data_IF_103201114895
#
_entry.id   IF_103201114895
#
_cell.length_a   1.000
_cell.length_b   1.000
_cell.length_c   1.000
_cell.angle_alpha   90.00
_cell.angle_beta   90.00
_cell.angle_gamma   90.00
#
_symmetry.space_group_name_H-M   'P 1'
#
loop_
_entity.id
_entity.type
_entity.pdbx_description
1 polymer ?
#
# COMPACT_ATOMS: atom_id res chain seq x y z
N UNK A 1 -25.65 -7.62 10.24
CA UNK A 1 -24.49 -7.61 9.93
C UNK A 1 -23.81 -7.29 11.55
N UNK A 2 -23.72 -6.47 12.28
CA UNK A 2 -23.30 -6.41 13.77
C UNK A 2 -22.62 -7.99 14.38
N UNK A 3 -23.97 -8.92 14.25
CA UNK A 3 -23.15 -9.98 14.98
C UNK A 3 -22.59 -10.77 13.80
N UNK A 4 -22.57 -10.64 12.33
CA UNK A 4 -21.75 -11.52 11.77
C UNK A 4 -19.92 -10.93 11.89
N UNK A 5 -20.14 -9.76 11.82
CA UNK A 5 -18.53 -8.74 11.96
C UNK A 5 -17.95 -9.13 13.41
N UNK A 6 -18.79 -9.74 14.66
CA UNK A 6 -18.39 -9.83 15.94
C UNK A 6 -17.83 -11.54 15.72
N UNK A 7 -18.37 -12.32 14.45
CA UNK A 7 -17.81 -13.78 14.78
C UNK A 7 -16.26 -13.97 14.71
N UNK A 8 -15.64 -12.99 14.01
CA UNK A 8 -14.18 -13.01 14.20
C UNK A 8 -13.27 -13.24 15.59
N UNK A 9 -14.33 -12.58 16.66
CA UNK A 9 -13.22 -12.51 18.01
C UNK A 9 -13.92 -13.85 18.35
N UNK A 10 -14.53 -15.07 17.95
CA UNK A 10 -15.22 -16.65 18.65
C UNK A 10 -13.57 -17.37 17.88
N UNK A 11 -13.00 -18.37 18.78
CA UNK A 11 -12.34 -19.07 18.27
C UNK A 11 -12.79 -20.52 17.51
N UNK A 12 -13.09 -20.27 16.89
CA UNK A 12 -13.80 -21.18 15.84
C UNK A 12 -14.12 -20.41 14.60
N UNK A 13 -12.52 -21.46 13.89
CA UNK A 13 -11.70 -20.98 12.05
C UNK A 13 -13.63 -21.53 11.45
N UNK A 14 -14.36 -22.17 11.42
CA UNK A 14 -15.11 -22.41 10.37
C UNK A 14 -16.20 -21.70 10.40
N UNK A 15 -16.63 -21.27 11.37
CA UNK A 15 -17.90 -20.25 11.41
C UNK A 15 -17.10 -18.95 11.56
N UNK A 16 -16.38 -18.70 11.93
CA UNK A 16 -15.70 -17.33 11.30
C UNK A 16 -15.20 -17.14 9.78
N UNK A 17 -14.79 -18.41 8.68
CA UNK A 17 -14.52 -18.24 7.88
C UNK A 17 -16.18 -18.28 6.58
N UNK A 18 -17.54 -18.93 7.84
CA UNK A 18 -18.71 -18.78 7.14
C UNK A 18 -19.51 -17.52 7.68
N UNK A 19 -19.33 -16.64 8.28
CA UNK A 19 -19.69 -15.28 8.34
C UNK A 19 -18.95 -14.66 7.79
N UNK A 20 -17.50 -14.66 7.68
CA UNK A 20 -17.06 -13.37 6.59
C UNK A 20 -17.42 -13.97 4.78
N UNK A 21 -17.79 -15.31 4.53
CA UNK A 21 -18.36 -15.59 3.76
C UNK A 21 -20.17 -14.72 2.97
N UNK A 22 -21.12 -14.71 3.87
CA UNK A 22 -21.99 -14.37 4.22
C UNK A 22 -21.82 -13.23 4.07
N UNK A 23 -20.92 -12.46 5.11
CA UNK A 23 -20.41 -10.97 4.81
C UNK A 23 -20.33 -10.55 3.17
N UNK A 24 -19.47 -10.86 2.84
CA UNK A 24 -18.74 -10.94 1.06
C UNK A 24 -19.82 -11.08 0.27
N UNK A 25 -21.05 -11.92 0.30
CA UNK A 25 -22.15 -11.88 -0.32
C UNK A 25 -22.88 -10.77 -0.14
N UNK A 26 -23.08 -10.51 1.11
CA UNK A 26 -24.01 -9.39 1.17
C UNK A 26 -23.59 -7.82 0.68
N UNK A 27 -21.75 -7.63 0.78
CA UNK A 27 -20.90 -6.64 0.49
C UNK A 27 -21.12 -6.49 -1.35
N UNK A 28 -21.69 -7.70 -1.75
CA UNK A 28 -21.52 -7.70 -3.23
C UNK A 28 -22.85 -7.58 -3.79
N UNK A 29 -24.04 -7.90 -3.17
CA UNK A 29 -24.95 -7.75 -3.87
C UNK A 29 -25.86 -6.43 -3.97
N UNK A 30 -26.21 -5.75 -5.23
CA UNK A 30 -27.08 -4.60 -5.25
C UNK A 30 -27.72 -4.30 -4.21
N UNK A 31 -28.92 -5.31 -4.22
CA UNK A 31 -29.83 -4.59 -3.14
C UNK A 31 -29.84 -4.59 -1.68
N UNK A 32 -28.32 -4.88 -1.30
CA UNK A 32 -27.97 -4.36 -0.15
C UNK A 32 -27.36 -3.40 0.01
N UNK A 33 -27.14 -2.60 -1.13
CA UNK A 33 -25.86 -1.53 -1.00
C UNK A 33 -25.87 -0.04 -0.23
N UNK A 34 -27.31 0.33 0.09
CA UNK A 34 -27.28 1.48 1.23
C UNK A 34 -27.37 0.59 2.54
N UNK A 35 -27.73 -0.63 2.82
CA UNK A 35 -27.50 -1.74 4.19
C UNK A 35 -26.81 -1.80 4.96
N UNK A 36 -25.29 -1.58 3.54
CA UNK A 36 -23.96 -2.33 3.91
C UNK A 36 -23.22 -0.74 4.68
N UNK A 37 -23.39 0.23 4.14
CA UNK A 37 -22.76 1.23 3.99
C UNK A 37 -22.32 1.72 5.52
N UNK A 38 -23.36 1.53 6.38
CA UNK A 38 -22.52 2.40 7.91
C UNK A 38 -21.42 1.05 8.89
N UNK A 39 -21.72 -0.24 7.69
CA UNK A 39 -20.46 -1.14 8.05
C UNK A 39 -19.24 -1.31 7.33
N UNK A 40 -18.81 -0.14 6.42
CA UNK A 40 -17.47 -0.28 5.39
C UNK A 40 -16.49 -0.29 6.74
N UNK A 41 -16.41 0.99 7.29
CA UNK A 41 -15.28 0.75 8.11
C UNK A 41 -14.67 -0.60 9.08
N UNK A 42 -15.71 -0.88 9.79
CA UNK A 42 -15.41 -2.09 10.22
C UNK A 42 -15.56 -3.28 9.57
N UNK A 43 -15.92 -3.47 8.76
CA UNK A 43 -15.64 -4.58 7.51
C UNK A 43 -14.15 -4.30 7.14
N UNK A 44 -13.82 -3.32 6.46
CA UNK A 44 -12.38 -2.88 6.35
C UNK A 44 -11.64 -3.21 6.91
N UNK A 45 -11.72 -2.74 8.79
CA UNK A 45 -10.44 -3.10 9.88
C UNK A 45 -10.51 -4.76 10.03
N UNK A 46 -11.65 -5.60 10.09
CA UNK A 46 -12.03 -6.68 10.43
C UNK A 46 -11.02 -7.30 9.23
N UNK A 47 -11.26 -6.60 7.94
CA UNK A 47 -10.57 -7.86 6.99
C UNK A 47 -8.77 -7.58 6.56
N UNK A 48 -8.17 -6.41 7.01
CA UNK A 48 -6.93 -5.86 7.54
C UNK A 48 -6.48 -6.91 8.64
N UNK A 49 -7.22 -6.75 9.94
CA UNK A 49 -6.82 -7.44 11.05
C UNK A 49 -6.82 -9.07 10.71
N UNK A 50 -7.97 -9.35 9.86
CA UNK A 50 -8.08 -11.34 9.37
C UNK A 50 -6.75 -11.32 8.27
N UNK A 51 -6.66 -10.39 7.49
CA UNK A 51 -5.71 -11.05 6.59
C UNK A 51 -4.18 -11.60 7.33
N UNK A 52 -3.95 -11.78 8.85
CA UNK A 52 -2.85 -11.44 9.33
C UNK A 52 -2.66 -12.47 10.02
N UNK A 53 -4.23 -13.67 9.80
CA UNK A 53 -4.66 -14.80 10.59
C UNK A 53 -3.56 -16.09 10.13
N UNK A 54 -3.12 -17.02 11.02
CA UNK A 54 -2.21 -17.57 10.99
C UNK A 54 -3.01 -19.40 10.22
N UNK A 55 -4.32 -19.05 9.78
CA UNK A 55 -5.18 -20.04 9.62
C UNK A 55 -5.12 -19.95 8.16
N UNK A 56 -4.59 -20.42 6.81
CA UNK A 56 -4.74 -20.30 5.74
C UNK A 56 -6.13 -20.06 4.72
N UNK A 57 -7.06 -20.67 5.35
CA UNK A 57 -8.74 -20.79 5.01
C UNK A 57 -8.90 -19.51 5.42
N UNK A 58 -9.02 -18.74 6.59
CA UNK A 58 -9.36 -17.66 7.45
C UNK A 58 -8.59 -16.25 6.64
N UNK A 59 -7.38 -16.74 6.14
CA UNK A 59 -6.57 -15.21 5.50
C UNK A 59 -7.24 -15.37 3.77
N UNK A 60 -7.65 -16.26 2.74
CA UNK A 60 -8.42 -16.26 2.00
C UNK A 60 -9.62 -16.22 1.86
N UNK A 61 -10.78 -16.09 2.95
CA UNK A 61 -11.85 -15.62 3.22
C UNK A 61 -12.07 -14.10 3.10
N UNK A 62 -10.85 -13.55 4.27
CA UNK A 62 -10.95 -12.27 4.40
C UNK A 62 -10.34 -11.71 3.19
N UNK A 63 -9.66 -12.10 2.13
CA UNK A 63 -9.12 -11.49 1.18
C UNK A 63 -9.83 -11.24 0.34
N UNK A 64 -10.73 -12.59 0.25
CA UNK A 64 -12.06 -12.33 -0.70
C UNK A 64 -13.10 -11.22 -0.17
N UNK A 65 -13.34 -11.07 0.91
CA UNK A 65 -14.48 -9.94 1.64
C UNK A 65 -13.13 -9.01 1.02
N UNK A 66 -12.37 -8.70 1.68
CA UNK A 66 -11.75 -7.49 0.91
C UNK A 66 -11.54 -7.07 -0.19
N UNK A 67 -11.70 -7.89 -1.47
CA UNK A 67 -11.85 -7.87 -2.88
C UNK A 67 -13.31 -7.31 -3.14
N UNK A 68 -14.25 -7.90 -2.10
CA UNK A 68 -15.27 -7.41 -2.52
C UNK A 68 -15.80 -6.10 -2.24
N UNK A 69 -15.36 -5.12 -0.69
CA UNK A 69 -14.86 -4.18 -0.39
C UNK A 69 -14.43 -3.20 -1.91
N UNK A 70 -13.69 -3.65 -1.78
CA UNK A 70 -12.14 -2.05 -2.93
C UNK A 70 -13.29 -2.08 -3.88
N UNK A 71 -14.39 -3.60 -4.85
CA UNK A 71 -15.55 -3.00 -5.99
C UNK A 71 -16.29 -2.20 -5.37
N UNK A 72 -16.82 -3.06 -4.09
CA UNK A 72 -18.11 -1.87 -3.87
C UNK A 72 -17.76 -0.35 -3.14
N UNK A 73 -16.66 0.10 -2.93
CA UNK A 73 -15.93 1.42 -2.40
C UNK A 73 -15.77 1.99 -3.77
N UNK A 74 -14.48 1.60 -4.27
CA UNK A 74 -14.06 2.07 -5.60
C UNK A 74 -14.62 1.96 -6.99
N UNK A 75 -15.30 0.97 -6.89
CA UNK A 75 -16.20 0.73 -8.53
C UNK A 75 -15.18 -0.66 -9.06
N UNK A 76 -15.55 -1.21 -10.10
CA UNK A 76 -14.56 -2.42 -10.70
C UNK A 76 -14.46 -1.69 -12.25
N UNK A 77 -13.09 -1.80 -12.43
CA UNK A 77 -11.80 -1.57 -13.21
C UNK A 77 -12.90 -1.51 -15.06
N UNK A 78 -12.74 -0.90 -15.71
CA UNK A 78 -13.33 -1.43 -17.21
C UNK A 78 -12.69 -2.63 -18.08
N UNK A 79 -11.70 -2.62 -17.86
CA UNK A 79 -10.62 -3.27 -18.05
C UNK A 79 -9.69 -4.27 -17.34
N UNK A 80 -9.75 -5.07 -17.22
CA UNK A 80 -8.94 -6.04 -16.19
C UNK A 80 -7.48 -6.03 -16.46
N UNK A 81 -6.96 -5.14 -15.98
CA UNK A 81 -5.30 -5.09 -16.30
C UNK A 81 -4.07 -6.20 -15.74
N UNK A 82 -3.13 -6.10 -16.42
CA UNK A 82 -1.78 -7.00 -15.62
C UNK A 82 -1.05 -6.00 -14.84
N UNK A 83 -1.42 -4.66 -14.10
CA UNK A 83 -0.81 -3.38 -13.98
C UNK A 83 -0.69 -2.95 -12.19
N UNK A 84 0.08 -2.77 -12.02
CA UNK A 84 -0.67 -2.17 -10.67
C UNK A 84 -1.16 -0.38 -10.57
N UNK A 85 -1.18 -0.16 -11.75
CA UNK A 85 -1.65 0.69 -11.85
C UNK A 85 -3.39 1.10 -11.53
N UNK A 86 -4.12 1.67 -11.03
CA UNK A 86 -5.46 1.64 -11.16
C UNK A 86 -6.12 2.94 -11.79
N UNK A 87 -7.40 2.66 -12.85
CA UNK A 87 -8.03 3.42 -13.20
C UNK A 87 -8.49 4.31 -12.65
N UNK A 88 -8.63 5.55 -12.96
CA UNK A 88 -8.86 6.61 -12.47
C UNK A 88 -10.04 6.76 -11.89
N UNK A 89 -11.54 6.58 -12.51
CA UNK A 89 -12.65 6.13 -12.45
C UNK A 89 -13.03 5.25 -10.67
N UNK A 90 -11.52 4.44 -10.65
CA UNK A 90 -11.58 3.52 -9.91
C UNK A 90 -11.04 4.29 -8.10
N UNK A 91 -10.67 5.82 -8.44
CA UNK A 91 -10.10 6.06 -7.54
C UNK A 91 -10.58 7.17 -6.59
N UNK A 92 -10.56 7.55 -5.73
CA UNK A 92 -11.27 8.59 -4.63
C UNK A 92 -9.92 9.61 -4.26
N UNK A 93 -10.57 10.72 -4.27
CA UNK A 93 -9.34 11.44 -3.32
C UNK A 93 -9.31 11.18 -1.51
N UNK A 94 -8.23 11.53 -1.09
CA UNK A 94 -7.99 11.14 0.38
C UNK A 94 -9.44 11.63 1.10
N UNK A 95 -9.80 12.96 0.78
CA UNK A 95 -11.15 13.41 1.51
C UNK A 95 -12.30 13.19 1.50
N UNK A 96 -12.45 12.57 0.29
CA UNK A 96 -13.67 11.42 -0.12
C UNK A 96 -13.94 10.32 0.51
N UNK A 97 -12.58 9.69 0.59
CA UNK A 97 -12.38 8.24 1.05
C UNK A 97 -12.62 8.54 2.42
N UNK A 98 -11.94 9.50 3.20
CA UNK A 98 -11.96 9.41 4.60
C UNK A 98 -12.82 10.64 5.55
N UNK A 99 -12.97 11.54 4.75
CA UNK A 99 -14.74 12.05 5.28
C UNK A 99 -15.61 11.00 5.24
N UNK A 100 -15.88 10.07 4.05
CA UNK A 100 -16.60 9.22 4.76
C UNK A 100 -16.10 7.94 5.82
N UNK A 101 -14.99 7.82 5.81
CA UNK A 101 -14.81 6.65 6.43
C UNK A 101 -13.69 7.29 7.50
N UNK A 102 -14.03 8.25 8.57
CA UNK A 102 -12.77 8.88 9.14
C UNK A 102 -12.31 8.01 10.04
N UNK A 103 -12.80 6.79 10.72
CA UNK A 103 -12.25 5.92 11.32
C UNK A 103 -11.00 5.43 10.84
N UNK A 104 -10.87 4.94 9.51
CA UNK A 104 -10.10 4.48 8.95
C UNK A 104 -8.27 4.76 8.97
N UNK A 105 -8.26 6.39 8.47
CA UNK A 105 -7.04 7.45 8.32
C UNK A 105 -5.82 7.03 9.72
N UNK A 106 -6.34 7.16 11.03
CA UNK A 106 -5.80 6.80 11.91
C UNK A 106 -5.49 5.65 12.50
N UNK A 107 -6.22 4.63 11.60
CA UNK A 107 -6.09 3.28 11.70
C UNK A 107 -5.15 2.19 10.31
N UNK A 108 -5.13 3.47 9.20
CA UNK A 108 -4.18 2.79 8.41
C UNK A 108 -2.76 3.48 8.78
N UNK A 109 -2.60 4.68 9.38
CA UNK A 109 -1.44 5.27 9.60
C UNK A 109 -0.23 3.96 10.69
N UNK A 110 -1.64 3.80 11.75
CA UNK A 110 -0.75 2.68 12.78
C UNK A 110 -0.38 1.63 12.18
N UNK A 111 -1.52 0.87 11.35
CA UNK A 111 -0.76 -0.16 10.75
C UNK A 111 0.55 -0.56 9.83
N UNK A 112 0.52 1.15 9.41
CA UNK A 112 2.20 1.28 8.06
C UNK A 112 2.94 1.05 9.32
N UNK A 113 2.50 2.21 10.49
CA UNK A 113 3.79 2.19 10.97
C UNK A 113 4.20 0.82 11.92
N UNK A 114 3.37 -0.23 12.18
CA UNK A 114 3.51 -1.28 12.84
C UNK A 114 4.30 -2.38 11.87
N UNK A 115 3.74 -2.09 10.59
CA UNK A 115 4.57 -2.74 9.74
C UNK A 115 6.49 -2.38 9.29
N UNK A 116 6.42 -1.21 9.38
CA UNK A 116 7.42 -0.45 9.13
C UNK A 116 8.39 -0.96 10.37
N UNK A 117 8.02 -0.70 11.63
CA UNK A 117 8.38 -0.69 12.51
C UNK A 117 9.12 -2.38 12.69
N UNK A 118 8.32 -3.22 12.49
CA UNK A 118 8.85 -4.94 12.41
C UNK A 118 10.19 -4.49 11.18
N UNK A 119 10.84 -4.09 10.51
CA UNK A 119 11.95 -3.98 9.53
C UNK A 119 12.83 -3.29 10.48
N UNK A 120 12.31 -2.33 11.60
CA UNK A 120 13.78 -1.60 11.86
C UNK A 120 14.34 -2.57 12.92
N UNK A 121 15.92 -2.37 12.98
CA UNK A 121 16.74 -3.00 13.89
C UNK A 121 16.55 -2.10 15.01
N UNK A 122 15.71 -2.12 16.18
CA UNK A 122 16.08 -1.56 17.37
C UNK A 122 16.25 -2.54 18.33
N UNK A 123 17.37 -1.80 19.23
CA UNK A 123 18.16 -1.80 20.63
C UNK A 123 18.62 -3.53 20.34
N UNK A 124 19.64 -3.77 18.85
CA UNK A 124 20.50 -5.01 18.74
C UNK A 124 19.20 -6.38 18.98
N UNK A 125 18.23 -5.96 18.91
CA UNK A 125 17.04 -6.75 18.27
C UNK A 125 17.34 -7.44 16.82
N UNK A 126 16.97 -8.50 16.51
CA UNK A 126 16.38 -9.16 14.96
C UNK A 126 15.01 -8.53 15.18
N UNK A 127 15.22 -8.11 13.39
CA UNK A 127 14.00 -7.91 13.11
C UNK A 127 12.29 -8.60 13.37
N UNK A 128 11.69 -8.08 13.87
CA UNK A 128 10.53 -8.80 13.97
C UNK A 128 9.58 -8.93 12.70
N UNK A 129 9.99 -8.79 11.73
CA UNK A 129 9.41 -8.80 10.42
C UNK A 129 8.72 -10.25 9.65
N UNK A 130 7.66 -10.41 9.88
CA UNK A 130 7.52 -12.25 9.73
C UNK A 130 6.28 -11.79 8.41
N UNK A 131 5.37 -13.25 8.43
CA UNK A 131 4.15 -13.49 7.73
C UNK A 131 3.15 -12.61 7.90
N UNK A 132 3.02 -12.26 9.32
CA UNK A 132 1.68 -11.37 9.65
C UNK A 132 1.87 -9.89 8.79
N UNK A 133 3.25 -9.27 9.38
CA UNK A 133 3.59 -8.08 8.88
C UNK A 133 3.13 -7.89 6.69
N UNK A 134 3.72 -9.35 6.37
CA UNK A 134 3.42 -9.77 4.85
C UNK A 134 2.59 -9.27 4.49
N UNK A 135 1.70 -10.17 5.02
CA UNK A 135 -0.07 -10.50 4.29
C UNK A 135 -0.89 -9.29 4.94
N UNK A 136 -0.51 -8.31 5.85
CA UNK A 136 -1.27 -7.13 6.49
C UNK A 136 -0.71 -5.87 5.55
N UNK A 137 0.26 -6.11 5.00
CA UNK A 137 0.88 -4.96 3.74
C UNK A 137 -0.53 -4.75 3.06
N UNK A 138 -0.48 -6.16 2.16
CA UNK A 138 -1.01 -6.28 0.85
C UNK A 138 -2.66 -5.45 0.85
N UNK A 139 -3.46 -5.58 1.89
CA UNK A 139 -4.81 -4.57 1.63
C UNK A 139 -4.63 -3.47 1.64
N UNK A 140 -3.71 -2.76 2.63
CA UNK A 140 -3.04 -1.31 2.58
C UNK A 140 -2.71 -0.84 1.89
N UNK A 141 -1.61 -1.68 1.35
CA UNK A 141 -0.93 -0.97 -0.34
C UNK A 141 -2.22 -0.97 -1.52
N UNK A 142 -2.58 -1.73 -1.38
CA UNK A 142 -4.28 -2.30 -2.87
C UNK A 142 -5.00 -1.05 -2.08
N UNK A 143 -5.28 -0.43 -0.97
CA UNK A 143 -5.80 0.61 -0.61
C UNK A 143 -5.31 1.90 -1.08
N UNK A 144 -4.22 2.24 -0.77
CA UNK A 144 -3.73 3.46 -1.26
C UNK A 144 -3.20 3.38 -2.77
N UNK A 145 -3.52 2.31 -3.39
CA UNK A 145 -3.49 2.68 -5.09
C UNK A 145 -4.71 2.80 -5.52
N UNK A 146 -5.77 3.32 -4.89
CA UNK A 146 -6.92 3.50 -4.86
C UNK A 146 -7.51 5.21 -4.87
N UNK A 147 -6.18 5.40 -3.61
CA UNK A 147 -6.18 6.98 -3.35
C UNK A 147 -5.49 8.04 -4.53
N UNK A 148 -6.12 8.88 -4.40
CA UNK A 148 -5.11 10.10 -4.92
C UNK A 148 -5.53 11.31 -3.88
N UNK A 149 -4.01 12.29 -3.82
CA UNK A 149 -4.36 13.41 -2.99
C UNK A 149 -5.28 14.01 -3.56
N UNK A 150 -5.77 14.33 -2.42
CA UNK A 150 -6.64 16.54 -2.62
C UNK A 150 -6.38 17.31 -3.02
N UNK A 151 -6.99 17.66 -4.46
CA UNK A 151 -6.04 19.22 -4.56
C UNK A 151 -7.17 20.39 -4.08
N UNK A 152 -6.13 20.94 -3.25
CA UNK A 152 -6.77 21.88 -1.93
C UNK A 152 -7.52 23.40 -2.70
N UNK A 153 -8.45 23.70 -2.57
CA UNK A 153 -9.63 25.07 -2.45
C UNK A 153 -9.03 25.63 -1.85
N UNK A 154 -9.54 26.75 -1.74
CA UNK A 154 -9.48 28.17 -1.12
C UNK A 154 -9.62 28.13 0.22
N UNK A 155 -10.70 27.39 0.19
CA UNK A 155 -11.54 27.32 1.40
C UNK A 155 -11.56 25.68 2.21
N UNK A 156 -10.98 24.47 1.76
CA UNK A 156 -10.61 23.31 2.51
C UNK A 156 -9.67 23.64 3.47
N UNK A 157 -10.43 23.21 4.51
CA UNK A 157 -10.14 22.42 6.22
C UNK A 157 -8.84 21.37 5.71
N UNK A 158 -7.80 21.31 5.44
CA UNK A 158 -7.28 19.84 5.26
C UNK A 158 -7.01 18.62 6.53
N UNK A 159 -8.25 18.26 6.00
CA UNK A 159 -8.18 17.36 7.09
C UNK A 159 -8.12 15.55 7.03
N UNK A 160 -7.28 15.40 5.96
CA UNK A 160 -7.13 13.58 5.59
C UNK A 160 -5.71 14.33 4.68
N UNK A 161 -4.49 14.42 5.07
CA UNK A 161 -3.01 14.74 3.97
C UNK A 161 -2.80 13.22 3.69
N UNK A 162 -2.23 12.80 2.73
CA UNK A 162 -1.74 11.37 2.64
C UNK A 162 -0.09 11.37 2.85
N UNK A 163 0.47 12.83 2.55
CA UNK A 163 2.15 12.67 3.35
C UNK A 163 2.55 11.66 4.49
N UNK A 164 1.72 11.54 5.63
CA UNK A 164 1.96 11.07 6.65
C UNK A 164 2.31 9.54 6.69
N UNK A 165 1.85 9.00 5.00
CA UNK A 165 2.17 7.49 4.68
C UNK A 165 3.01 7.62 4.31
N UNK A 166 3.75 8.32 3.56
CA UNK A 166 4.75 8.36 2.72
C UNK A 166 6.34 7.53 3.17
N UNK A 167 6.80 8.02 4.33
CA UNK A 167 7.74 7.23 5.43
C UNK A 167 7.55 6.16 5.35
N UNK A 168 6.38 5.68 5.60
CA UNK A 168 6.26 4.22 6.28
C UNK A 168 6.50 3.62 4.41
N UNK A 169 5.78 4.19 3.83
CA UNK A 169 5.77 3.18 2.44
C UNK A 169 7.46 3.45 1.71
N UNK A 170 8.00 4.54 2.10
CA UNK A 170 9.63 4.39 1.18
C UNK A 170 10.30 3.26 2.47
N UNK A 171 10.22 3.28 3.60
CA UNK A 171 10.89 2.04 4.39
C UNK A 171 10.10 0.53 3.92
N UNK A 172 9.50 0.26 3.47
CA UNK A 172 8.33 -1.02 2.58
C UNK A 172 9.47 -1.28 1.19
N UNK A 173 9.12 -0.06 0.84
CA UNK A 173 9.63 0.11 -0.73
C UNK A 173 11.07 -0.40 -0.45
N UNK A 174 11.99 0.12 0.13
CA UNK A 174 13.68 -0.01 0.39
C UNK A 174 14.09 -1.26 0.82
N UNK A 175 13.38 -1.83 2.03
CA UNK A 175 13.84 -2.32 2.93
C UNK A 175 13.20 -3.88 3.40
N UNK A 176 11.80 -4.08 2.60
CA UNK A 176 11.27 -5.16 2.61
C UNK A 176 12.42 -6.20 1.59
N UNK A 177 12.16 -7.23 2.00
CA UNK A 177 12.57 -8.54 1.28
C UNK A 177 11.54 -9.27 0.00
N UNK A 178 10.34 -9.09 0.53
CA UNK A 178 9.15 -9.12 -0.59
C UNK A 178 8.90 -7.99 -2.00
N UNK A 179 9.45 -8.85 -2.99
CA UNK A 179 9.58 -8.32 -4.25
C UNK A 179 7.98 -7.62 -4.46
N UNK A 180 6.79 -8.54 -4.34
CA UNK A 180 5.78 -8.35 -4.23
C UNK A 180 5.37 -6.91 -3.25
N UNK A 181 5.51 -7.21 -2.61
CA UNK A 181 5.19 -5.94 -1.74
C UNK A 181 6.11 -4.26 -1.84
N UNK A 182 7.12 -4.64 -2.31
CA UNK A 182 7.90 -2.66 -2.91
C UNK A 182 7.26 -2.57 -4.07
N UNK A 183 6.89 -4.03 -4.99
CA UNK A 183 5.90 -2.96 -6.20
C UNK A 183 4.69 -2.83 -5.79
N UNK A 184 3.80 -3.14 -4.89
CA UNK A 184 2.84 -2.52 -4.63
C UNK A 184 2.80 -0.86 -3.42
N UNK A 185 4.20 -1.15 -2.56
CA UNK A 185 4.40 0.46 -2.37
C UNK A 185 4.91 0.99 -2.86
N UNK A 186 5.82 1.00 -4.07
CA UNK A 186 6.04 1.97 -5.53
C UNK A 186 4.66 2.11 -5.69
N UNK A 187 3.85 1.52 -6.36
CA UNK A 187 2.71 1.89 -6.77
C UNK A 187 1.69 2.89 -6.03
N UNK A 188 1.73 2.38 -4.34
CA UNK A 188 1.06 3.55 -3.67
C UNK A 188 1.58 4.59 -3.51
N UNK A 189 2.53 4.84 -3.59
CA UNK A 189 3.62 6.14 -3.45
C UNK A 189 3.43 7.18 -4.59
N UNK A 190 3.14 6.15 -6.08
CA UNK A 190 2.80 7.24 -7.24
C UNK A 190 1.64 7.67 -7.22
N UNK A 191 0.60 6.29 -6.39
CA UNK A 191 -0.75 7.18 -6.43
C UNK A 191 -1.07 8.11 -5.74
N UNK A 192 -0.39 7.79 -4.14
CA UNK A 192 -0.47 9.04 -3.11
C UNK A 192 0.26 10.25 -2.94
N UNK A 193 1.08 10.51 -4.32
CA UNK A 193 2.24 11.40 -3.89
C UNK A 193 1.61 12.87 -4.60
N UNK A 194 1.92 14.00 -4.53
CA UNK A 194 1.85 15.02 -5.62
C UNK A 194 3.11 15.07 -6.05
N UNK A 195 2.78 15.83 -7.44
CA UNK A 195 4.20 15.97 -8.16
C UNK A 195 5.81 16.16 -7.00
N UNK A 196 5.49 17.29 -6.56
CA UNK A 196 6.60 18.16 -5.99
C UNK A 196 7.26 17.18 -4.79
N UNK A 197 5.88 16.22 -3.67
CA UNK A 197 6.70 15.27 -3.47
C UNK A 197 7.21 14.04 -4.08
N UNK A 198 7.05 13.70 -4.74
CA UNK A 198 7.54 12.65 -5.56
C UNK A 198 8.88 12.66 -5.99
N UNK A 199 8.99 14.38 -6.53
CA UNK A 199 10.54 15.30 -6.89
C UNK A 199 11.03 14.97 -5.88
N UNK A 200 10.84 15.64 -4.76
CA UNK A 200 11.36 15.23 -3.39
C UNK A 200 11.76 14.11 -2.83
N UNK A 201 11.23 13.01 -3.08
CA UNK A 201 11.18 11.59 -2.74
C UNK A 201 12.49 11.45 -3.84
N UNK A 202 12.36 11.32 -5.17
CA UNK A 202 13.69 11.35 -5.86
C UNK A 202 14.96 11.90 -5.56
N UNK A 203 14.87 13.06 -5.57
CA UNK A 203 15.98 14.21 -5.12
C UNK A 203 16.52 13.27 -3.62
N UNK A 204 15.74 13.04 -2.81
CA UNK A 204 16.28 12.72 -1.51
C UNK A 204 17.10 10.73 -1.66
N UNK A 205 16.42 9.99 -3.15
CA UNK A 205 17.20 9.06 -3.49
C UNK A 205 18.38 9.03 -4.13
N UNK A 206 18.73 10.34 -4.56
CA UNK A 206 19.79 10.32 -5.45
C UNK A 206 21.15 11.08 -4.62
N UNK A 207 20.46 11.81 -3.55
CA UNK A 207 21.27 12.15 -2.19
C UNK A 207 22.19 11.01 -1.76
N UNK A 208 20.87 9.59 -1.37
CA UNK A 208 21.23 8.62 -0.92
C UNK A 208 22.74 7.65 -1.50
N UNK A 209 22.13 7.41 -2.78
CA UNK A 209 23.06 6.82 -3.99
C UNK A 209 24.40 7.51 -3.48
N UNK A 210 24.41 8.88 -3.75
CA UNK A 210 26.05 9.62 -4.22
C UNK A 210 26.99 9.23 -2.77
N UNK A 211 25.93 9.53 -1.50
CA UNK A 211 26.68 9.21 -0.13
C UNK A 211 27.38 7.70 -0.01
N UNK A 212 26.31 6.47 -0.57
CA UNK A 212 27.09 5.44 -1.08
C UNK A 212 28.33 5.01 -2.09
N UNK A 213 28.52 6.26 -2.69
CA UNK A 213 29.30 5.61 -3.78
C UNK A 213 30.62 6.39 -3.16
N UNK A 214 30.75 7.39 -2.53
CA UNK A 214 31.86 7.94 -1.87
C UNK A 214 32.67 7.23 -0.82
N UNK A 215 31.88 6.17 -0.11
CA UNK A 215 32.80 5.77 0.81
C UNK A 215 33.37 4.45 1.13
N UNK A 216 33.05 3.78 -0.21
CA UNK A 216 33.62 2.62 -0.64
C UNK A 216 33.47 2.32 -2.30
N UNK A 217 34.84 2.25 -2.97
CA UNK A 217 35.18 1.37 -4.34
C UNK A 217 34.52 0.79 -4.77
N UNK A 218 33.79 -0.31 -4.14
CA UNK A 218 32.99 -1.08 -4.27
C UNK A 218 30.96 -0.44 -3.72
N UNK A 219 30.09 -0.63 -4.61
CA UNK A 219 28.64 0.18 -4.49
C UNK A 219 28.14 -1.53 -3.13
N UNK A 220 28.09 -1.75 -2.41
CA UNK A 220 27.53 -2.37 -1.47
C UNK A 220 25.80 -1.91 -0.95
N UNK A 221 25.45 -1.64 -1.98
CA UNK A 221 23.84 -1.25 -1.94
C UNK A 221 22.94 -2.40 -2.11
N UNK A 222 22.23 -3.04 -1.45
CA UNK A 222 21.42 -4.20 -0.96
C UNK A 222 20.48 -4.17 -2.48
N UNK A 223 20.28 -5.37 -3.07
CA UNK A 223 19.62 -5.36 -4.13
C UNK A 223 18.32 -5.13 -4.32
N UNK A 224 17.74 -5.49 -2.97
CA UNK A 224 16.46 -4.65 -2.42
C UNK A 224 16.26 -2.97 -2.70
N UNK A 225 17.46 -2.06 -2.46
CA UNK A 225 17.31 -0.71 -2.97
C UNK A 225 17.42 -0.48 -4.18
N UNK A 226 18.57 -1.24 -4.86
CA UNK A 226 18.53 -1.01 -6.39
C UNK A 226 16.88 -1.52 -7.09
N UNK A 227 16.59 -2.17 -6.56
CA UNK A 227 15.51 -2.98 -6.94
C UNK A 227 13.66 -1.58 -7.14
N UNK A 228 13.96 -1.36 -5.93
CA UNK A 228 12.83 -0.06 -4.89
C UNK A 228 13.28 0.99 -6.51
N UNK A 229 14.42 1.39 -6.64
CA UNK A 229 14.50 2.77 -7.39
C UNK A 229 13.92 2.22 -8.95
N UNK A 230 14.33 0.70 -9.39
CA UNK A 230 14.10 0.42 -10.46
C UNK A 230 12.34 0.43 -10.27
N UNK A 231 11.85 0.00 -9.65
CA UNK A 231 10.13 0.01 -9.62
C UNK A 231 9.76 0.89 -9.89
N UNK A 232 10.47 2.43 -9.09
CA UNK A 232 9.59 3.65 -9.19
C UNK A 232 9.78 4.73 -10.74
N UNK A 233 11.03 4.30 -11.49
CA UNK A 233 11.28 4.49 -12.89
C UNK A 233 10.46 3.26 -13.93
N UNK A 234 10.25 2.62 -13.46
CA UNK A 234 9.14 1.59 -14.57
C UNK A 234 7.73 2.57 -14.30
N UNK A 235 7.33 2.37 -12.94
CA UNK A 235 5.66 3.63 -12.88
C UNK A 235 5.76 4.61 -13.65
N UNK A 236 7.12 5.59 -13.42
CA UNK A 236 7.20 7.08 -13.66
C UNK A 236 7.23 6.56 -15.46
N UNK A 237 7.85 5.93 -15.75
CA UNK A 237 7.85 5.56 -17.40
C UNK A 237 6.29 5.43 -17.78
N UNK A 238 6.10 4.10 -17.05
CA UNK A 238 4.50 3.60 -17.33
C UNK A 238 3.42 4.51 -17.41
N UNK A 239 3.41 5.67 -16.70
CA UNK A 239 2.44 6.48 -16.45
C UNK A 239 2.87 8.06 -16.68
N UNK A 240 4.25 7.79 -17.82
CA UNK A 240 4.48 9.04 -18.92
C UNK A 240 4.11 10.34 -18.18
N UNK A 241 4.90 10.23 -17.04
CA UNK A 241 4.91 11.42 -16.35
C UNK A 241 6.68 12.12 -16.57
N UNK A 242 6.63 13.58 -16.44
CA UNK A 242 7.77 14.52 -16.61
C UNK A 242 8.89 14.15 -16.60
N UNK A 243 9.68 13.70 -17.28
CA UNK A 243 11.30 13.35 -17.23
C UNK A 243 11.66 14.60 -16.33
N UNK A 244 11.75 13.94 -14.84
CA UNK A 244 12.70 15.21 -14.18
C UNK A 244 14.39 15.14 -14.43
N UNK A 245 15.47 16.20 -14.24
CA UNK A 245 16.71 15.53 -14.19
C UNK A 245 17.15 14.45 -13.01
N UNK A 246 16.30 14.26 -11.92
CA UNK A 246 16.76 13.49 -10.87
C UNK A 246 16.49 11.73 -11.82
N UNK A 247 15.07 11.41 -12.38
CA UNK A 247 14.95 10.64 -13.22
C UNK A 247 15.67 9.81 -14.02
N UNK A 248 16.53 11.15 -14.83
CA UNK A 248 17.69 10.66 -15.80
C UNK A 248 18.67 10.59 -14.87
N UNK A 249 19.53 10.89 -13.89
CA UNK A 249 20.35 10.29 -13.09
C UNK A 249 20.22 9.25 -12.52
N UNK A 250 18.97 8.84 -11.90
CA UNK A 250 18.51 7.47 -11.08
C UNK A 250 18.75 6.37 -12.26
N UNK A 251 18.36 6.74 -13.42
CA UNK A 251 18.15 6.01 -14.81
C UNK A 251 19.71 5.27 -15.22
N UNK A 252 20.81 6.60 -15.37
CA UNK A 252 22.21 6.39 -15.67
C UNK A 252 22.27 5.26 -14.34
N UNK A 253 22.53 5.40 -13.19
CA UNK A 253 22.72 4.60 -12.24
C UNK A 253 22.44 3.08 -12.26
N UNK A 254 20.99 3.27 -12.54
CA UNK A 254 20.94 1.94 -12.30
C UNK A 254 21.25 0.92 -13.67
N UNK A 255 21.00 1.65 -14.97
CA UNK A 255 22.10 1.13 -15.73
C UNK A 255 22.99 0.85 -15.34
N UNK A 256 24.07 1.62 -14.67
CA UNK A 256 25.83 0.89 -13.88
C UNK A 256 25.59 0.24 -13.03
N UNK A 257 24.61 -0.05 -12.21
CA UNK A 257 24.34 -1.25 -11.07
C UNK A 257 23.69 -2.88 -11.95
N UNK A 258 23.42 -2.84 -13.16
CA UNK A 258 22.76 -3.51 -13.44
C UNK A 258 24.16 -4.75 -14.31
N UNK A 259 25.12 -4.02 -14.74
CA UNK A 259 26.28 -4.56 -15.49
C UNK A 259 27.18 -4.73 -14.26
N UNK A 260 27.17 -4.94 -13.10
CA UNK A 260 27.51 -5.27 -11.88
C UNK A 260 26.90 -6.41 -11.36
N UNK A 261 25.48 -6.66 -11.41
CA UNK A 261 25.04 -8.01 -11.04
C UNK A 261 24.62 -8.93 -12.18
N UNK A 262 24.95 -8.52 -13.11
CA UNK A 262 25.35 -9.77 -14.33
C UNK A 262 26.39 -10.12 -14.72
N UNK A 263 27.52 -10.24 -13.67
CA UNK A 263 29.46 -10.60 -13.78
C UNK A 263 29.11 -11.88 -12.23
#
# INVERSE_FOLDING_TARGET
MRQLLACSERQNSELEIHCINVLRFLFMHSKFAELVLPHIECAFRLTINGSSSEIWQVRNAHTQLFAALIKRIFGTPAVERRTLHIETRCKQTSNEFFKRYPSLYEFFLSQMAYISDGLAEKNNKIPQFGCKHLFLSFPLLITLTHLRPHISSLNDDFHYSLQPFLPNLLILLLYIPAYSIRALASAAIMSISKDSELERILNWLFIQITKHSTFNGTSNVSQNFVSAIQLLLSHINELKLSVSESVEKLSVWINQQKLFLNC
#
